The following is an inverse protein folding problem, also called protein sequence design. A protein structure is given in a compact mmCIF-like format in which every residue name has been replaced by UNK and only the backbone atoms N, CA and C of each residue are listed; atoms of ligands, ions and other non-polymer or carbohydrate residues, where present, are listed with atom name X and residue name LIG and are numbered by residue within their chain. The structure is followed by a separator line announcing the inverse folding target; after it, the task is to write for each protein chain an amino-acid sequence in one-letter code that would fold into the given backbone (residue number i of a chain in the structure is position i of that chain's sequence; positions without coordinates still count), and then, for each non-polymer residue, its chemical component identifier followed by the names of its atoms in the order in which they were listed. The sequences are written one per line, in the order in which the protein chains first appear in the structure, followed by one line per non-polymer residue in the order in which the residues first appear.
data_IF_517961740672
#
_entry.id   IF_517961740672
#
_cell.length_a   1.000
_cell.length_b   1.000
_cell.length_c   1.000
_cell.angle_alpha   90.00
_cell.angle_beta   90.00
_cell.angle_gamma   90.00
#
_symmetry.space_group_name_H-M   'P 1'
#
loop_
_entity.id
_entity.type
_entity.pdbx_description
1 polymer ?
#
# COMPACT_ATOMS: atom_id res chain seq x y z
N UNK A 1 25.18 14.51 16.07
CA UNK A 1 25.67 13.41 14.72
C UNK A 1 23.94 12.86 14.45
N UNK A 2 23.75 13.34 13.35
CA UNK A 2 22.01 12.77 12.50
C UNK A 2 22.71 11.46 11.94
N UNK A 3 21.41 10.52 12.28
CA UNK A 3 21.44 9.46 11.61
C UNK A 3 21.43 9.04 10.34
N UNK A 4 22.35 8.68 9.44
CA UNK A 4 21.98 8.49 8.21
C UNK A 4 20.64 7.33 8.00
N UNK A 5 19.89 8.14 7.32
CA UNK A 5 18.39 7.55 7.87
C UNK A 5 17.93 6.58 6.26
N UNK A 6 18.81 5.34 5.83
CA UNK A 6 18.37 4.74 4.48
C UNK A 6 17.28 4.04 4.61
N UNK A 7 16.06 4.27 4.13
CA UNK A 7 14.56 3.18 4.36
C UNK A 7 14.53 3.12 3.47
N UNK A 8 13.61 2.05 3.01
CA UNK A 8 12.46 1.77 1.91
C UNK A 8 11.63 2.46 2.58
N UNK A 9 10.50 3.14 1.80
CA UNK A 9 9.52 4.13 1.75
C UNK A 9 8.28 3.49 1.16
N UNK A 10 8.34 2.30 0.22
CA UNK A 10 7.63 1.83 -0.33
C UNK A 10 7.73 0.23 -0.92
N UNK A 11 6.96 -0.74 -0.94
CA UNK A 11 7.48 -2.01 -1.50
C UNK A 11 6.15 -2.70 -1.91
N UNK A 12 6.04 -2.99 -2.95
CA UNK A 12 5.46 -4.19 -3.75
C UNK A 12 5.73 -5.29 -4.48
N UNK A 13 4.87 -5.79 -4.83
CA UNK A 13 4.64 -6.86 -5.94
C UNK A 13 4.88 -6.05 -7.08
N UNK A 14 5.47 -6.58 -8.49
CA UNK A 14 4.91 -6.13 -9.57
C UNK A 14 3.75 -6.52 -10.26
N UNK A 15 2.69 -6.04 -11.11
CA UNK A 15 1.39 -6.43 -11.19
C UNK A 15 0.92 -7.70 -12.19
N UNK A 16 1.95 -7.68 -13.00
CA UNK A 16 1.96 -8.39 -14.06
C UNK A 16 3.23 -9.82 -13.87
N UNK A 17 3.68 -9.58 -13.23
CA UNK A 17 4.60 -10.76 -12.43
C UNK A 17 5.03 -10.98 -11.26
N UNK A 18 4.52 -11.71 -10.56
CA UNK A 18 4.39 -11.82 -9.10
C UNK A 18 5.41 -12.71 -8.36
N UNK A 19 6.59 -12.76 -9.77
CA UNK A 19 7.70 -13.19 -9.00
C UNK A 19 8.54 -12.01 -8.70
N UNK A 20 8.50 -10.67 -9.15
CA UNK A 20 9.01 -9.65 -9.02
C UNK A 20 8.46 -9.04 -8.27
N UNK A 21 9.56 -8.32 -7.19
CA UNK A 21 9.38 -7.72 -5.49
C UNK A 21 10.10 -6.28 -5.73
N UNK A 22 9.46 -5.24 -5.78
CA UNK A 22 9.79 -3.91 -6.24
C UNK A 22 9.89 -2.92 -5.07
N UNK A 23 11.12 -2.66 -4.12
CA UNK A 23 11.33 -1.84 -3.49
C UNK A 23 11.91 -0.55 -3.92
N UNK A 24 11.17 1.09 -3.36
CA UNK A 24 11.43 2.10 -3.09
C UNK A 24 12.02 2.92 -2.37
N UNK A 25 12.83 3.51 -2.09
CA UNK A 25 13.77 4.20 -0.65
C UNK A 25 14.97 4.79 -1.65
N UNK A 26 15.35 5.53 -0.30
CA UNK A 26 17.01 6.02 0.12
C UNK A 26 17.77 5.01 0.20
N UNK A 27 18.71 5.14 -0.43
CA UNK A 27 20.00 3.95 -1.09
C UNK A 27 21.31 4.79 -0.66
N UNK A 28 22.13 4.56 0.19
CA UNK A 28 23.54 5.09 -0.13
C UNK A 28 24.40 4.83 -1.05
N UNK A 29 24.87 5.82 -1.63
CA UNK A 29 25.29 6.34 -3.35
C UNK A 29 26.48 5.18 -3.16
N UNK A 30 27.33 4.76 -2.50
CA UNK A 30 28.45 3.51 -3.10
C UNK A 30 28.19 2.13 -2.55
N UNK A 31 27.02 2.25 -1.92
CA UNK A 31 26.95 0.72 -1.41
C UNK A 31 26.24 -0.26 -3.15
N UNK A 32 26.64 -1.93 -2.53
CA UNK A 32 26.31 -2.32 -3.43
C UNK A 32 25.19 -3.50 -2.81
N UNK A 33 24.30 -3.93 -3.78
CA UNK A 33 22.80 -4.34 -3.69
C UNK A 33 23.30 -5.73 -3.05
N UNK A 34 22.51 -6.45 -2.21
CA UNK A 34 22.68 -7.99 -2.01
C UNK A 34 21.21 -8.48 -1.74
N UNK A 35 20.59 -9.07 -2.25
CA UNK A 35 19.18 -9.58 -1.47
C UNK A 35 19.63 -10.79 -1.29
N UNK A 36 18.98 -11.07 -0.05
CA UNK A 36 18.94 -12.84 0.33
C UNK A 36 17.54 -13.03 0.73
N UNK A 37 16.81 -14.48 0.62
CA UNK A 37 15.93 -15.30 0.71
C UNK A 37 16.82 -16.67 1.78
N UNK A 38 16.48 -16.51 2.99
CA UNK A 38 17.35 -17.63 3.93
C UNK A 38 18.62 -17.33 3.78
N UNK A 39 19.20 -16.31 3.54
CA UNK A 39 20.27 -16.47 3.99
C UNK A 39 21.32 -16.54 2.10
N UNK A 40 20.28 -17.00 1.35
CA UNK A 40 20.89 -17.36 -0.20
C UNK A 40 20.83 -16.38 -0.93
N UNK A 41 21.60 -15.77 -1.78
CA UNK A 41 21.95 -14.77 -2.67
C UNK A 41 20.69 -14.95 -3.88
N UNK A 42 19.91 -14.06 -3.89
CA UNK A 42 18.61 -13.75 -4.92
C UNK A 42 19.09 -12.42 -6.33
N UNK A 43 18.57 -13.00 -7.18
CA UNK A 43 18.91 -11.82 -8.36
C UNK A 43 18.38 -10.26 -7.87
N UNK A 44 18.52 -9.41 -7.62
CA UNK A 44 18.68 -8.22 -7.52
C UNK A 44 19.03 -7.23 -8.66
N UNK A 45 17.85 -5.94 -9.18
CA UNK A 45 18.65 -4.72 -10.15
C UNK A 45 18.31 -3.33 -9.39
N UNK A 46 19.60 -2.69 -9.27
CA UNK A 46 18.76 -1.37 -9.28
C UNK A 46 18.86 -0.32 -10.11
N UNK A 47 17.49 -0.11 -10.25
CA UNK A 47 17.36 1.63 -11.19
C UNK A 47 17.21 2.70 -10.18
N UNK A 48 18.34 3.61 -10.58
CA UNK A 48 18.47 4.60 -10.00
C UNK A 48 17.60 5.89 -10.78
N UNK A 49 17.12 6.58 -9.71
CA UNK A 49 16.08 7.65 -10.28
C UNK A 49 16.17 8.92 -10.23
N UNK A 50 16.75 9.82 -11.88
CA UNK A 50 17.42 10.86 -11.77
C UNK A 50 16.87 12.12 -11.07
N UNK A 51 17.69 12.63 -10.20
CA UNK A 51 17.01 13.27 -9.34
C UNK A 51 16.37 14.72 -9.94
N UNK A 52 14.83 14.99 -9.57
CA UNK A 52 14.42 15.64 -10.87
C UNK A 52 14.55 17.35 -10.25
N UNK A 53 15.21 17.51 -9.58
CA UNK A 53 15.30 19.34 -9.44
C UNK A 53 16.32 19.68 -8.04
N UNK A 54 17.33 20.65 -8.22
CA UNK A 54 18.04 21.71 -6.83
C UNK A 54 16.89 21.53 -5.91
N UNK A 55 15.39 21.93 -6.22
CA UNK A 55 14.99 22.33 -5.17
C UNK A 55 13.88 21.14 -4.32
N UNK A 56 14.24 20.34 -4.58
CA UNK A 56 13.89 18.82 -3.92
C UNK A 56 15.56 18.87 -2.88
N UNK A 57 16.70 19.32 -3.19
CA UNK A 57 17.58 18.55 -2.53
C UNK A 57 17.77 19.66 -1.43
N UNK A 58 17.39 20.90 -1.29
CA UNK A 58 17.07 21.71 -0.17
C UNK A 58 16.42 21.32 0.87
N UNK A 59 15.04 20.92 0.66
CA UNK A 59 14.19 20.35 1.31
C UNK A 59 14.72 19.24 1.86
N UNK A 60 15.27 18.54 1.37
CA UNK A 60 15.31 16.81 2.13
C UNK A 60 16.94 17.00 2.47
N UNK A 61 17.66 17.41 3.63
CA UNK A 61 18.98 17.34 3.49
C UNK A 61 20.00 15.84 3.57
N UNK A 62 18.67 14.83 3.85
CA UNK A 62 19.53 13.18 3.91
C UNK A 62 19.63 13.18 2.51
N UNK A 63 18.70 13.51 0.94
CA UNK A 63 19.43 13.66 0.10
C UNK A 63 20.16 13.44 -0.75
N UNK A 64 21.21 14.56 0.46
CA UNK A 64 22.83 14.78 0.15
C UNK A 64 23.51 13.65 0.38
N UNK A 65 23.10 12.58 1.22
CA UNK A 65 24.10 11.38 1.15
C UNK A 65 23.35 10.21 0.58
N UNK A 66 22.13 9.98 0.53
CA UNK A 66 21.84 9.54 -0.19
C UNK A 66 21.09 9.62 -1.81
N UNK A 67 21.05 8.35 -2.51
CA UNK A 67 20.03 8.77 -3.65
C UNK A 67 18.75 8.09 -3.81
N UNK A 68 17.72 8.21 -4.06
CA UNK A 68 16.43 7.70 -4.47
C UNK A 68 16.52 6.44 -5.46
N UNK A 69 16.15 4.99 -5.08
CA UNK A 69 16.48 3.94 -5.94
C UNK A 69 14.89 3.72 -6.39
N UNK A 70 14.79 2.69 -7.72
CA UNK A 70 13.82 1.49 -7.15
C UNK A 70 14.50 -0.03 -7.35
N UNK A 71 14.86 -0.36 -6.65
CA UNK A 71 15.19 -1.81 -6.56
C UNK A 71 14.09 -2.91 -7.53
N UNK A 72 14.67 -4.02 -7.96
CA UNK A 72 13.56 -5.01 -8.48
C UNK A 72 14.33 -6.20 -7.46
N UNK A 73 13.73 -6.96 -7.08
CA UNK A 73 14.04 -8.07 -6.55
C UNK A 73 13.30 -9.45 -6.94
N UNK A 74 14.15 -10.81 -7.57
CA UNK A 74 13.08 -11.87 -8.31
C UNK A 74 13.26 -12.61 -7.32
N UNK A 75 11.83 -13.17 -6.87
CA UNK A 75 11.49 -14.37 -6.00
C UNK A 75 11.63 -15.47 -6.64
N UNK A 76 11.22 -16.56 -5.97
CA UNK A 76 11.11 -17.98 -6.82
C UNK A 76 9.32 -17.94 -6.72
N UNK A 77 9.16 -19.09 -7.65
CA UNK A 77 7.36 -18.86 -8.22
C UNK A 77 7.00 -19.23 -6.11
N UNK A 78 7.61 -20.36 -5.63
CA UNK A 78 7.07 -20.36 -4.18
C UNK A 78 8.18 -20.12 -3.39
N UNK A 79 7.33 -19.22 -2.18
CA UNK A 79 8.26 -19.44 -0.60
C UNK A 79 7.55 -20.14 0.06
N UNK A 80 7.68 -21.51 -0.15
CA UNK A 80 7.49 -22.45 0.60
C UNK A 80 7.81 -22.91 1.55
N UNK A 81 8.41 -23.38 2.99
CA UNK A 81 10.10 -23.00 3.42
C UNK A 81 10.46 -22.47 3.78
N UNK A 82 10.69 -20.80 2.94
CA UNK A 82 11.25 -19.72 3.21
C UNK A 82 10.62 -19.39 4.27
N UNK A 83 11.60 -18.74 5.01
CA UNK A 83 11.23 -17.62 6.12
C UNK A 83 11.30 -15.93 6.10
N UNK A 84 12.56 -15.98 5.30
CA UNK A 84 12.84 -14.39 4.91
C UNK A 84 13.64 -13.81 3.92
N UNK A 85 13.05 -12.59 3.42
CA UNK A 85 13.72 -12.35 2.42
C UNK A 85 14.52 -11.07 3.10
N UNK A 86 15.92 -10.69 3.21
CA UNK A 86 16.19 -9.38 3.22
C UNK A 86 17.49 -8.45 2.21
N UNK A 87 17.38 -7.40 2.34
CA UNK A 87 18.31 -7.02 1.30
C UNK A 87 19.27 -6.17 2.25
N UNK A 88 20.19 -5.83 2.13
CA UNK A 88 21.59 -5.09 2.17
C UNK A 88 21.83 -4.20 1.39
N UNK A 89 22.48 -2.94 2.13
CA UNK A 89 23.48 -2.21 0.92
C UNK A 89 24.78 -2.86 1.69
N UNK A 90 25.65 -3.26 0.81
CA UNK A 90 27.21 -3.23 1.83
C UNK A 90 27.65 -2.41 0.98
N UNK A 91 28.43 -1.73 1.61
CA UNK A 91 29.34 -0.26 1.99
C UNK A 91 30.50 -1.30 2.10
N UNK A 92 32.04 -0.08 1.99
CA UNK A 92 33.23 -0.42 1.76
C UNK A 92 33.12 -0.85 3.71
N UNK A 93 33.03 -0.45 4.60
CA UNK A 93 33.32 -0.40 5.87
C UNK A 93 31.89 -1.11 7.06
N UNK A 94 30.90 -0.64 6.12
CA UNK A 94 30.09 -1.86 6.79
C UNK A 94 28.54 -2.31 5.97
N UNK A 95 27.78 -3.10 6.54
CA UNK A 95 26.90 -3.83 6.18
C UNK A 95 25.46 -3.21 7.05
N UNK A 96 24.50 -2.75 6.08
CA UNK A 96 23.20 -1.90 6.77
C UNK A 96 22.26 -2.98 5.96
N UNK A 97 21.39 -3.44 6.93
CA UNK A 97 20.06 -4.15 6.59
C UNK A 97 19.41 -2.79 6.40
N UNK A 98 19.09 -2.93 4.86
CA UNK A 98 18.09 -1.39 4.27
C UNK A 98 16.43 -2.45 4.17
N UNK A 99 16.12 -3.78 3.98
CA UNK A 99 14.79 -4.08 4.12
C UNK A 99 14.79 -5.78 4.40
N UNK A 100 13.88 -5.50 5.36
CA UNK A 100 13.32 -7.09 6.26
C UNK A 100 11.99 -7.49 5.83
N UNK A 101 11.52 -8.56 4.98
CA UNK A 101 9.92 -9.02 5.42
C UNK A 101 10.24 -10.67 5.75
N UNK A 102 8.96 -11.25 6.39
CA UNK A 102 8.76 -12.56 6.11
C UNK A 102 8.15 -12.90 5.02
N UNK A 103 8.54 -14.15 4.50
CA UNK A 103 8.28 -14.99 3.40
C UNK A 103 6.86 -15.31 3.29
N UNK A 104 6.57 -15.66 4.79
CA UNK A 104 4.86 -15.30 5.29
C UNK A 104 4.05 -14.13 4.99
N UNK A 105 4.42 -13.01 5.06
CA UNK A 105 3.94 -11.87 4.58
C UNK A 105 3.92 -11.30 2.63
N UNK A 106 5.20 -11.88 2.38
CA UNK A 106 4.86 -11.59 1.03
C UNK A 106 4.14 -12.59 0.28
N UNK A 107 3.70 -13.89 0.70
CA UNK A 107 2.89 -15.14 0.19
C UNK A 107 1.60 -14.38 0.12
N UNK A 108 1.59 -13.80 1.64
CA UNK A 108 -0.23 -13.16 1.63
C UNK A 108 -0.79 -11.72 0.66
N UNK A 109 0.63 -11.21 0.05
CA UNK A 109 0.26 -10.40 -0.60
C UNK A 109 0.49 -10.59 -2.55
N UNK A 110 0.88 -11.56 -2.26
CA UNK A 110 1.71 -12.26 -3.83
C UNK A 110 0.55 -12.01 -5.08
N UNK A 111 0.35 -11.62 -6.09
CA UNK A 111 -0.44 -12.13 -7.30
C UNK A 111 -2.33 -11.63 -6.67
N UNK A 112 -2.34 -10.82 -5.56
CA UNK A 112 -2.94 -10.32 -5.20
C UNK A 112 -3.44 -8.36 -5.29
N UNK A 113 -4.83 -8.14 -5.14
CA UNK A 113 -4.90 -6.69 -5.26
C UNK A 113 -4.27 -6.25 -4.14
N UNK A 114 -3.46 -5.10 -4.69
CA UNK A 114 -2.89 -3.86 -3.91
C UNK A 114 -3.79 -2.81 -3.48
N UNK A 115 -4.03 -2.18 -2.48
CA UNK A 115 -4.97 -1.31 -2.00
C UNK A 115 -4.55 -0.59 -0.68
N UNK A 116 -4.85 0.71 -1.10
CA UNK A 116 -4.23 1.62 0.34
C UNK A 116 -5.69 2.65 0.53
N UNK A 117 -6.17 2.43 1.70
CA UNK A 117 -7.49 2.90 2.26
C UNK A 117 -6.47 4.89 3.01
N UNK A 118 -7.10 5.96 1.73
CA UNK A 118 -6.50 7.08 2.55
C UNK A 118 -7.70 7.72 3.55
N UNK A 119 -8.68 7.19 3.37
CA UNK A 119 -9.71 8.20 4.65
C UNK A 119 -10.84 7.24 5.05
N UNK A 120 -10.80 7.00 5.97
CA UNK A 120 -11.60 6.10 6.53
C UNK A 120 -12.05 7.04 7.74
N UNK A 121 -13.64 7.91 7.27
CA UNK A 121 -14.24 8.80 8.28
C UNK A 121 -15.44 9.09 8.59
N UNK A 122 -16.03 9.06 9.41
CA UNK A 122 -17.23 9.41 9.89
C UNK A 122 -17.38 10.69 9.70
N UNK A 123 -18.50 10.72 8.70
CA UNK A 123 -18.89 12.63 8.88
C UNK A 123 -20.43 12.78 8.61
N UNK A 124 -20.90 13.64 9.67
CA UNK A 124 -22.19 14.03 9.05
C UNK A 124 -23.39 12.78 9.11
N UNK A 125 -22.83 11.47 9.88
CA UNK A 125 -23.52 10.22 9.95
C UNK A 125 -23.36 9.35 9.16
N UNK A 126 -22.35 9.87 7.82
CA UNK A 126 -22.23 9.22 6.68
C UNK A 126 -20.67 8.20 7.44
N UNK A 127 -20.11 7.25 7.29
CA UNK A 127 -19.36 6.69 6.81
C UNK A 127 -18.55 6.53 4.91
N UNK A 128 -17.37 7.77 5.46
CA UNK A 128 -16.64 7.64 3.60
C UNK A 128 -15.65 6.98 3.92
N UNK A 129 -15.33 6.38 2.89
CA UNK A 129 -14.21 5.47 2.63
C UNK A 129 -13.36 6.01 1.11
N UNK A 130 -12.15 6.62 1.39
CA UNK A 130 -11.56 7.09 -0.25
C UNK A 130 -10.50 6.50 -0.18
N UNK A 131 -9.72 5.52 -1.26
CA UNK A 131 -8.79 4.88 -1.93
C UNK A 131 -7.94 4.79 -2.96
N UNK A 132 -7.48 3.85 -3.24
CA UNK A 132 -6.69 3.62 -4.65
C UNK A 132 -7.27 1.76 -4.13
N UNK A 133 -7.30 1.12 -5.60
CA UNK A 133 -6.57 -0.21 -4.96
C UNK A 133 -6.46 -1.12 -7.00
N UNK A 134 -5.52 -1.40 -7.22
CA UNK A 134 -4.94 -2.28 -8.30
C UNK A 134 -4.44 -3.18 -8.27
N UNK A 135 -4.36 -4.30 -9.98
CA UNK A 135 -4.26 -5.50 -9.89
C UNK A 135 -3.63 -5.46 -11.42
N UNK A 136 -3.14 -6.71 -11.91
CA UNK A 136 -3.21 -7.15 -13.10
C UNK A 136 -4.27 -6.86 -14.26
N UNK A 137 -5.65 -7.20 -13.36
CA UNK A 137 -6.78 -6.87 -13.50
C UNK A 137 -7.67 -5.72 -13.15
N UNK A 138 -9.06 -5.53 -14.16
CA UNK A 138 -9.49 -4.57 -13.59
C UNK A 138 -9.73 -4.87 -12.14
N UNK A 139 -10.19 -3.73 -11.02
CA UNK A 139 -10.34 -4.53 -9.51
C UNK A 139 -11.87 -3.86 -9.27
N UNK A 140 -12.50 -5.15 -8.52
CA UNK A 140 -13.97 -5.39 -8.29
C UNK A 140 -14.24 -4.90 -6.94
N UNK A 141 -14.66 -4.18 -6.32
CA UNK A 141 -14.68 -3.52 -4.85
C UNK A 141 -16.25 -4.03 -4.44
N UNK A 142 -16.37 -5.01 -3.13
CA UNK A 142 -17.78 -5.18 -2.94
C UNK A 142 -17.34 -5.09 -1.51
N UNK A 143 -18.80 -5.02 -0.88
CA UNK A 143 -18.46 -4.11 0.71
C UNK A 143 -19.95 -5.32 1.36
N UNK A 144 -19.09 -5.71 2.35
CA UNK A 144 -19.79 -6.58 3.56
C UNK A 144 -19.92 -6.24 5.07
N UNK A 145 -21.08 -6.36 5.62
CA UNK A 145 -21.30 -6.58 6.93
C UNK A 145 -20.41 -7.30 8.05
N UNK A 146 -20.93 -6.93 8.90
CA UNK A 146 -20.03 -7.94 9.66
C UNK A 146 -21.11 -9.33 9.90
N UNK A 147 -22.13 -9.09 9.42
CA UNK A 147 -22.61 -11.09 8.88
C UNK A 147 -22.51 -11.80 7.04
N UNK A 148 -21.55 -11.00 6.86
CA UNK A 148 -21.22 -11.08 5.76
C UNK A 148 -22.17 -11.47 4.47
N UNK A 149 -22.91 -10.05 4.62
CA UNK A 149 -24.40 -9.91 3.60
C UNK A 149 -23.79 -8.70 2.95
N UNK A 150 -23.92 -8.53 1.79
CA UNK A 150 -23.24 -7.80 0.92
C UNK A 150 -24.13 -6.76 0.83
N UNK A 151 -23.75 -4.94 1.01
CA UNK A 151 -24.60 -4.18 0.87
C UNK A 151 -24.62 -3.79 -0.63
N UNK A 152 -25.37 -3.03 -1.01
CA UNK A 152 -25.75 -2.58 -2.02
C UNK A 152 -25.37 -1.46 -2.13
N UNK A 153 -24.34 -0.77 -2.46
CA UNK A 153 -23.70 0.66 -2.14
C UNK A 153 -23.01 1.17 -3.45
N UNK A 154 -22.83 2.16 -4.37
CA UNK A 154 -22.60 2.88 -5.32
C UNK A 154 -20.89 3.17 -4.82
N UNK A 155 -20.11 2.55 -5.94
CA UNK A 155 -18.89 2.83 -5.34
C UNK A 155 -18.07 3.75 -6.77
N UNK A 156 -17.70 4.98 -6.15
CA UNK A 156 -17.43 5.87 -7.65
C UNK A 156 -15.67 5.44 -7.95
N UNK A 157 -15.93 5.32 -8.74
CA UNK A 157 -14.34 4.86 -9.45
C UNK A 157 -13.68 6.61 -10.09
N UNK A 158 -12.53 6.80 -9.87
CA UNK A 158 -11.90 7.69 -10.47
C UNK A 158 -10.04 7.11 -10.66
N UNK A 159 -10.17 7.77 -11.51
CA UNK A 159 -8.98 7.89 -12.25
C UNK A 159 -7.93 8.64 -11.29
N UNK A 160 -6.05 8.07 -10.97
CA UNK A 160 -5.40 8.48 -10.19
C UNK A 160 -4.15 8.42 -11.19
N UNK A 161 -3.52 9.21 -11.25
CA UNK A 161 -2.39 9.63 -11.88
C UNK A 161 -1.04 9.43 -10.90
N UNK A 162 -1.53 9.57 -9.85
CA UNK A 162 -0.40 9.74 -8.91
C UNK A 162 -0.11 7.86 -8.17
N UNK A 163 -0.67 7.11 -9.15
CA UNK A 163 -1.06 5.92 -8.42
C UNK A 163 -0.65 5.12 -9.97
N UNK A 164 -1.03 5.85 -10.77
CA UNK A 164 -0.45 4.98 -12.43
C UNK A 164 0.84 5.75 -12.70
N UNK A 165 1.32 6.65 -11.95
CA UNK A 165 3.15 6.47 -11.81
C UNK A 165 3.65 5.93 -10.84
N UNK A 166 3.23 5.35 -10.13
CA UNK A 166 3.72 4.53 -9.18
C UNK A 166 3.66 2.68 -9.73
N UNK A 167 2.53 2.58 -10.57
CA UNK A 167 2.54 1.50 -11.47
C UNK A 167 2.23 1.52 -12.54
N UNK A 168 3.62 2.02 -13.55
CA UNK A 168 3.70 2.13 -14.32
C UNK A 168 3.28 0.73 -15.83
N UNK A 169 3.35 -0.21 -15.12
CA UNK A 169 2.20 -1.74 -15.70
C UNK A 169 1.29 -1.28 -15.80
N UNK A 170 0.30 -0.24 -14.99
CA UNK A 170 -1.42 -0.86 -15.44
C UNK A 170 -1.63 0.36 -16.77
N UNK A 171 -2.98 -0.49 -17.00
CA UNK A 171 -3.47 0.33 -18.12
C UNK A 171 -3.91 1.58 -17.62
N UNK A 172 -4.13 2.76 -18.97
CA UNK A 172 -4.28 3.75 -18.96
C UNK A 172 -5.58 4.24 -18.28
N UNK A 173 -6.84 3.44 -18.56
CA UNK A 173 -7.87 2.86 -19.12
C UNK A 173 -8.38 2.79 -17.15
N UNK A 174 -7.91 1.95 -16.75
CA UNK A 174 -8.35 1.41 -15.39
C UNK A 174 -8.49 2.66 -14.33
N UNK A 175 -9.74 2.41 -13.49
CA UNK A 175 -9.70 3.70 -12.74
C UNK A 175 -9.03 3.02 -11.38
N UNK A 176 -8.22 3.47 -11.17
CA UNK A 176 -7.13 3.07 -9.69
C UNK A 176 -8.18 3.37 -8.47
N UNK A 177 -8.75 4.94 -8.29
CA UNK A 177 -8.78 5.21 -7.28
C UNK A 177 -10.50 4.76 -6.36
N UNK A 178 -10.99 4.96 -5.83
CA UNK A 178 -12.58 4.71 -5.49
C UNK A 178 -12.99 5.51 -4.01
N UNK A 179 -14.35 5.83 -4.21
CA UNK A 179 -15.26 6.54 -3.30
C UNK A 179 -16.02 5.94 -2.80
N UNK A 180 -16.44 5.80 -1.63
CA UNK A 180 -17.88 5.16 -0.94
C UNK A 180 -18.39 5.95 0.21
N UNK A 181 -19.40 6.09 -0.06
CA UNK A 181 -20.39 6.85 1.10
C UNK A 181 -21.56 5.85 1.40
N UNK A 182 -21.46 5.46 3.04
CA UNK A 182 -22.17 4.48 3.50
C UNK A 182 -23.05 4.98 4.65
N UNK A 183 -24.22 4.47 4.81
CA UNK A 183 -25.50 5.54 5.35
C UNK A 183 -25.99 4.56 6.04
N UNK A 184 -26.43 4.94 7.34
CA UNK A 184 -27.19 3.87 8.27
C UNK A 184 -26.84 2.33 8.32
N UNK A 185 -25.58 2.48 9.04
CA UNK A 185 -24.55 0.95 9.04
C UNK A 185 -24.80 0.84 10.66
N UNK A 186 -25.35 -0.79 10.51
CA UNK A 186 -25.66 -1.42 11.95
C UNK A 186 -24.61 -2.08 11.98
N UNK A 187 -23.82 -2.70 12.90
CA UNK A 187 -22.84 -3.16 13.32
C UNK A 187 -21.58 -3.00 13.55
N UNK A 188 -20.14 -3.77 13.88
CA UNK A 188 -19.19 -2.87 14.15
C UNK A 188 -17.92 -2.91 13.38
N UNK A 189 -18.39 -3.85 12.05
CA UNK A 189 -17.45 -4.45 11.43
C UNK A 189 -17.91 -4.54 10.24
N UNK A 190 -17.10 -3.62 8.94
CA UNK A 190 -17.21 -3.81 7.79
C UNK A 190 -16.01 -4.04 6.77
N UNK A 191 -16.18 -4.96 5.52
CA UNK A 191 -15.54 -5.83 4.80
C UNK A 191 -15.23 -5.02 3.54
N UNK A 192 -14.49 -4.80 2.97
CA UNK A 192 -13.88 -4.57 1.65
C UNK A 192 -13.17 -5.30 1.08
N UNK A 193 -14.09 -5.96 -0.05
CA UNK A 193 -13.15 -6.81 -0.35
C UNK A 193 -12.83 -6.56 -2.36
N UNK A 194 -11.96 -6.50 -2.06
CA UNK A 194 -10.88 -6.43 -3.60
C UNK A 194 -10.83 -7.28 -4.56
N UNK A 195 -11.68 -7.59 -5.29
CA UNK A 195 -11.32 -8.57 -6.40
C UNK A 195 -10.19 -8.43 -7.71
N UNK A 196 -9.47 -9.18 -8.12
CA UNK A 196 -9.06 -9.67 -9.43
C UNK A 196 -9.00 -10.67 -9.72
N UNK A 197 -9.57 -10.91 -11.47
CA UNK A 197 -10.02 -12.49 -11.55
C UNK A 197 -10.09 -13.00 -10.08
N UNK A 198 -9.61 -14.51 -9.54
CA UNK A 198 -9.91 -15.24 -8.58
C UNK A 198 -9.24 -15.05 -7.45
N UNK A 199 -8.06 -13.85 -7.00
CA UNK A 199 -7.48 -13.58 -6.28
C UNK A 199 -8.61 -12.32 -5.52
N UNK A 200 -8.14 -12.09 -4.25
CA UNK A 200 -9.27 -11.08 -3.41
C UNK A 200 -7.79 -10.38 -2.35
N UNK A 201 -8.21 -9.17 -2.08
CA UNK A 201 -7.35 -8.56 -0.62
C UNK A 201 -9.08 -8.25 -0.01
N UNK A 202 -8.40 -8.20 1.51
CA UNK A 202 -9.83 -7.45 2.39
C UNK A 202 -9.17 -6.69 3.19
N UNK A 203 -10.19 -5.47 3.29
CA UNK A 203 -9.70 -4.31 4.19
C UNK A 203 -10.83 -4.13 5.47
N UNK A 204 -10.80 -4.41 6.05
CA UNK A 204 -11.83 -4.51 7.62
C UNK A 204 -11.85 -2.67 8.43
N UNK A 205 -12.93 -2.76 8.13
CA UNK A 205 -12.65 -1.25 8.57
C UNK A 205 -13.65 -1.40 10.07
N UNK A 206 -13.55 -0.75 10.83
CA UNK A 206 -13.75 -0.86 12.13
C UNK A 206 -14.99 0.47 12.43
N UNK A 207 -16.15 0.25 12.54
CA UNK A 207 -17.58 0.86 13.00
C UNK A 207 -17.80 0.90 14.13
N UNK A 208 -17.24 2.72 15.08
CA UNK A 208 -17.86 2.66 16.32
C UNK A 208 -18.92 3.35 16.19
N UNK A 209 -20.12 2.36 16.68
CA UNK A 209 -21.05 3.04 17.26
C UNK A 209 -21.54 3.85 17.69
N UNK A 210 -20.70 4.35 18.58
CA UNK A 210 -20.81 5.30 19.84
C UNK A 210 -20.64 6.94 19.00
N UNK A 211 -19.61 6.68 18.03
CA UNK A 211 -19.14 7.89 17.24
C UNK A 211 -20.38 8.72 16.39
N UNK A 212 -21.06 7.31 15.86
CA UNK A 212 -22.59 7.69 14.72
C UNK A 212 -23.58 8.18 15.85
N UNK A 213 -23.90 7.30 16.83
CA UNK A 213 -25.00 7.18 17.32
C UNK A 213 -24.71 8.70 18.20
N UNK A 214 -23.23 9.21 19.04
CA UNK A 214 -23.54 10.38 19.47
C UNK A 214 -23.89 11.97 18.88
N UNK A 215 -23.29 12.01 17.17
CA UNK A 215 -23.76 12.73 16.31
C UNK A 215 -25.10 13.06 16.11
N UNK A 216 -25.88 11.55 16.08
CA UNK A 216 -27.23 11.85 15.87
C UNK A 216 -27.80 12.26 16.91
N UNK A 217 -27.27 12.12 18.30
CA UNK A 217 -28.08 12.86 19.59
C UNK A 217 -27.76 14.56 19.49
N UNK A 218 -26.74 14.30 19.62
CA UNK A 218 -26.60 15.95 19.64
C UNK A 218 -27.09 16.63 18.05
N UNK A 219 -27.27 16.52 17.11
CA UNK A 219 -28.30 16.95 15.74
C UNK A 219 -29.28 17.17 16.44
N UNK A 220 -30.15 16.48 17.09
CA UNK A 220 -31.91 16.00 17.92
C UNK A 220 -31.90 16.59 18.93
N UNK A 221 -30.76 16.85 19.97
CA UNK A 221 -30.79 17.82 21.47
C UNK A 221 -30.84 19.43 20.60
N UNK A 222 -30.07 19.57 19.63
CA UNK A 222 -30.46 20.64 18.89
C UNK A 222 -31.25 21.63 18.32
N UNK A 223 -31.84 20.53 17.57
CA UNK A 223 -33.43 20.97 17.03
C UNK A 223 -34.42 20.94 17.92
N UNK A 224 -34.56 20.02 19.07
CA UNK A 224 -35.33 20.34 20.25
C UNK A 224 -35.48 21.45 21.33
N UNK A 225 -34.31 22.41 21.10
CA UNK A 225 -34.22 23.45 22.26
C UNK A 225 -34.37 24.42 20.94
N UNK A 226 -35.23 24.61 20.04
CA UNK A 226 -35.57 26.02 19.50
C UNK A 226 -37.68 25.97 18.96
#
# INVERSE_FOLDING_TARGET
MSREIFEVTKDRFHLKDPCQYILQGTWPKEAKMRACLDGSEVKAEIQRLEVVSALERFKDPDLMRGERITASVQLPQSLEGCQKLTVYADMPDRRICWFSVSARELEKRRGKPQFFIEEEKVQHGFLRIRGWAVADEPVKIQIFDENKQKLNVEILRTQRVDVEQLYEEMDSEDKSGFFVELTNLTGKLLYLVFYAGDTKSVHIGHLNPAVVFRKKIEKYAKKGLR
#
